data_IF_483846808410
#
_entry.id   IF_483846808410
#
_cell.length_a   1.000
_cell.length_b   1.000
_cell.length_c   1.000
_cell.angle_alpha   90.00
_cell.angle_beta   90.00
_cell.angle_gamma   90.00
#
_symmetry.space_group_name_H-M   'P 1'
#
loop_
_entity.id
_entity.type
_entity.pdbx_description
1 polymer ?
#
# COMPACT_ATOMS: atom_id res chain seq x y z
N UNK A 1 -8.45 16.47 39.90
CA UNK A 1 -7.97 14.78 39.81
C UNK A 1 -8.10 14.69 38.46
N UNK A 2 -8.94 14.47 37.65
CA UNK A 2 -8.93 14.07 35.91
C UNK A 2 -7.23 14.87 35.73
N UNK A 3 -7.21 16.32 35.89
CA UNK A 3 -6.48 17.09 35.21
C UNK A 3 -4.91 16.58 35.43
N UNK A 4 -4.75 16.38 36.71
CA UNK A 4 -2.96 14.93 37.25
C UNK A 4 -2.92 14.03 36.55
N UNK A 5 -4.24 13.01 35.97
CA UNK A 5 -4.55 11.76 35.76
C UNK A 5 -3.65 12.07 34.22
N UNK A 6 -4.43 13.41 33.68
CA UNK A 6 -3.49 13.39 31.83
C UNK A 6 -2.43 13.91 32.20
N UNK A 7 -1.79 14.58 33.15
CA UNK A 7 -0.49 15.00 32.85
C UNK A 7 0.78 13.94 33.00
N UNK A 8 -0.09 12.61 33.79
CA UNK A 8 1.11 11.65 34.65
C UNK A 8 0.75 10.92 32.65
N UNK A 9 -0.30 10.90 31.99
CA UNK A 9 -0.43 10.07 30.81
C UNK A 9 0.59 10.97 29.48
N UNK A 10 0.54 11.87 29.53
CA UNK A 10 1.31 12.92 28.65
C UNK A 10 2.71 12.34 28.86
N UNK A 11 2.78 12.36 30.67
CA UNK A 11 4.71 12.13 30.61
C UNK A 11 5.05 10.77 31.01
N UNK A 12 4.74 9.90 30.35
CA UNK A 12 4.57 8.28 30.74
C UNK A 12 5.97 7.78 29.34
N UNK A 13 6.56 7.16 30.94
CA UNK A 13 7.77 6.56 30.15
C UNK A 13 7.89 5.64 29.14
N UNK A 14 7.05 5.17 29.06
CA UNK A 14 6.73 4.19 27.94
C UNK A 14 6.22 4.78 26.64
N UNK A 15 5.33 5.84 27.04
CA UNK A 15 5.11 6.68 25.76
C UNK A 15 6.14 7.40 25.19
N UNK A 16 6.76 8.29 25.91
CA UNK A 16 7.52 8.70 25.43
C UNK A 16 8.92 8.07 24.47
N UNK A 17 9.23 7.15 25.00
CA UNK A 17 10.18 6.39 24.65
C UNK A 17 9.85 5.49 23.30
N UNK A 18 8.19 4.93 23.30
CA UNK A 18 7.44 5.22 21.50
C UNK A 18 7.70 6.18 21.04
N UNK A 19 7.01 7.25 21.40
CA UNK A 19 7.25 8.15 20.29
C UNK A 19 8.44 8.76 20.02
N UNK A 20 9.85 8.57 20.42
CA UNK A 20 11.10 8.41 20.48
C UNK A 20 11.65 7.39 19.34
N UNK A 21 11.20 6.13 19.53
CA UNK A 21 11.25 4.97 18.92
C UNK A 21 10.55 5.43 17.24
N UNK A 22 9.55 5.90 17.26
CA UNK A 22 8.29 5.88 15.90
C UNK A 22 9.19 7.21 15.36
N UNK A 23 9.78 8.37 15.82
CA UNK A 23 10.63 9.32 15.26
C UNK A 23 11.99 8.89 15.07
N UNK A 24 12.49 7.45 15.36
CA UNK A 24 13.31 7.48 14.90
C UNK A 24 13.71 5.96 13.17
N UNK A 25 12.62 5.51 13.80
CA UNK A 25 12.14 4.26 12.82
C UNK A 25 10.30 4.64 12.42
N UNK A 26 10.56 5.71 11.91
CA UNK A 26 9.25 5.86 11.16
C UNK A 26 8.28 5.14 9.81
N UNK A 27 9.39 4.51 8.82
CA UNK A 27 9.24 3.83 8.11
C UNK A 27 8.95 2.79 8.20
N UNK A 28 9.66 2.08 8.90
CA UNK A 28 9.29 0.61 9.86
C UNK A 28 8.22 0.52 10.54
N UNK A 29 7.93 1.39 11.75
CA UNK A 29 6.55 1.41 12.33
C UNK A 29 5.31 1.78 11.39
N UNK A 30 5.18 2.29 10.48
CA UNK A 30 4.05 2.38 9.50
C UNK A 30 4.07 1.41 8.40
N UNK A 31 5.28 0.98 8.54
CA UNK A 31 4.94 -0.40 7.66
C UNK A 31 4.43 -2.05 8.53
N UNK A 32 4.81 -1.88 9.55
CA UNK A 32 4.49 -2.52 10.56
C UNK A 32 2.90 -2.99 11.91
N UNK A 33 2.80 -1.45 11.17
CA UNK A 33 1.39 -1.25 11.50
C UNK A 33 0.49 -1.31 10.73
N UNK A 34 0.51 -0.87 9.64
CA UNK A 34 0.15 -1.43 8.38
C UNK A 34 0.01 -2.82 8.21
N UNK A 35 1.07 -3.57 8.02
CA UNK A 35 0.70 -5.32 8.24
C UNK A 35 -0.34 -5.38 9.53
N UNK A 36 0.25 -5.18 10.27
CA UNK A 36 -0.69 -5.90 11.74
C UNK A 36 -2.37 -5.15 11.17
N UNK A 37 -2.43 -4.27 10.79
CA UNK A 37 -3.76 -3.77 10.74
C UNK A 37 -4.61 -4.57 9.72
N UNK A 38 -3.74 -4.84 8.35
CA UNK A 38 -4.19 -5.79 7.60
C UNK A 38 -4.81 -7.20 7.95
N UNK A 39 -3.61 -7.83 9.02
CA UNK A 39 -3.99 -9.06 9.47
C UNK A 39 -4.64 -9.35 9.99
N UNK A 40 -5.00 -8.06 11.27
CA UNK A 40 -6.02 -8.06 12.65
C UNK A 40 -7.45 -7.66 12.29
N UNK A 41 -6.92 -5.95 12.33
CA UNK A 41 -8.07 -5.30 12.46
C UNK A 41 -9.28 -5.30 11.21
N UNK A 42 -8.39 -5.27 9.72
CA UNK A 42 -9.48 -5.08 8.72
C UNK A 42 -10.02 -6.45 8.44
N UNK A 43 -9.61 -7.75 8.79
CA UNK A 43 -10.16 -9.05 8.75
C UNK A 43 -11.57 -9.08 9.63
N UNK A 44 -11.53 -8.43 11.34
CA UNK A 44 -12.04 -8.32 12.14
C UNK A 44 -13.48 -7.35 11.42
N UNK A 45 -12.92 -6.51 11.06
CA UNK A 45 -13.62 -5.47 10.50
C UNK A 45 -14.63 -5.89 9.27
N UNK A 46 -14.13 -6.68 8.90
CA UNK A 46 -14.67 -7.52 7.37
C UNK A 46 -16.08 -8.49 8.09
N UNK A 47 -15.24 -9.10 8.63
CA UNK A 47 -16.48 -10.68 9.42
C UNK A 47 -17.27 -9.79 10.40
N UNK A 48 -17.30 -8.73 11.42
CA UNK A 48 -18.01 -8.09 11.96
C UNK A 48 -19.41 -7.02 10.70
N UNK A 49 -18.78 -7.36 9.81
CA UNK A 49 -20.12 -6.16 8.46
C UNK A 49 -21.44 -7.31 8.58
N UNK A 50 -22.38 -6.49 9.05
CA UNK A 50 -23.91 -7.01 8.99
C UNK A 50 -24.51 -7.52 7.46
N UNK A 51 -25.16 -8.07 7.56
CA UNK A 51 -26.00 -8.27 6.19
C UNK A 51 -25.46 -8.76 4.64
N UNK A 52 -24.12 -9.54 4.73
CA UNK A 52 -23.20 -10.00 4.42
C UNK A 52 -23.11 -11.37 4.26
N UNK A 53 -22.94 -12.31 3.17
CA UNK A 53 -23.09 -13.81 3.69
C UNK A 53 -21.63 -13.88 3.96
N UNK A 54 -21.60 -15.07 4.49
CA UNK A 54 -20.57 -15.48 5.31
C UNK A 54 -19.56 -15.54 4.61
N UNK A 55 -19.35 -16.36 2.86
CA UNK A 55 -18.40 -16.59 2.76
C UNK A 55 -17.63 -15.73 1.43
N UNK A 56 -18.71 -14.64 1.32
CA UNK A 56 -18.22 -13.17 0.95
C UNK A 56 -17.29 -12.40 1.85
N UNK A 57 -17.23 -12.55 3.12
CA UNK A 57 -16.58 -11.95 3.96
C UNK A 57 -15.56 -12.64 4.42
N UNK A 58 -15.26 -14.01 4.16
CA UNK A 58 -14.46 -14.81 4.42
C UNK A 58 -13.37 -14.68 3.22
N UNK A 59 -13.97 -14.67 1.83
CA UNK A 59 -13.29 -14.35 0.63
C UNK A 59 -12.48 -12.65 1.05
N UNK A 60 -13.04 -12.12 1.18
CA UNK A 60 -12.54 -10.60 1.51
C UNK A 60 -11.62 -10.44 2.48
N UNK A 61 -11.84 -11.29 3.78
CA UNK A 61 -10.82 -11.47 4.90
C UNK A 61 -9.64 -12.31 4.12
N UNK A 62 -9.74 -12.79 3.82
CA UNK A 62 -8.19 -14.21 3.27
C UNK A 62 -7.81 -12.85 2.12
N UNK A 63 -8.49 -11.93 1.30
CA UNK A 63 -8.00 -11.06 0.18
C UNK A 63 -6.83 -10.17 1.20
N UNK A 64 -7.63 -9.78 2.22
CA UNK A 64 -6.93 -8.89 3.24
C UNK A 64 -5.64 -9.08 3.45
N UNK A 65 -6.15 -10.28 4.06
CA UNK A 65 -4.51 -11.05 5.06
C UNK A 65 -3.65 -11.48 3.64
N UNK A 66 -3.95 -11.64 2.30
CA UNK A 66 -3.18 -12.16 1.39
C UNK A 66 -2.73 -10.80 0.72
N UNK A 67 -3.09 -9.48 0.21
CA UNK A 67 -2.52 -8.38 0.25
C UNK A 67 -1.79 -7.94 1.06
N UNK A 68 -2.11 -7.98 2.64
CA UNK A 68 -1.05 -7.83 3.75
C UNK A 68 0.53 -8.30 3.41
N UNK A 69 0.11 -9.44 3.52
CA UNK A 69 1.61 -10.47 3.62
C UNK A 69 2.32 -10.36 1.98
N UNK A 70 2.09 -10.01 1.23
CA UNK A 70 2.58 -10.33 -0.22
C UNK A 70 2.81 -8.51 -0.11
N UNK A 71 2.42 -7.28 0.31
CA UNK A 71 2.81 -6.19 0.25
C UNK A 71 3.83 -5.70 1.21
N UNK A 72 3.88 -6.47 2.23
CA UNK A 72 5.11 -6.28 3.37
C UNK A 72 6.46 -7.25 2.15
N UNK A 73 5.98 -8.12 2.01
CA UNK A 73 6.96 -9.40 1.31
C UNK A 73 7.65 -8.29 -0.34
N UNK A 74 6.89 -7.72 -0.37
CA UNK A 74 7.15 -6.27 -1.65
C UNK A 74 8.13 -5.40 -1.33
N UNK A 75 7.89 -4.86 0.29
CA UNK A 75 8.61 -3.76 0.44
C UNK A 75 10.11 -4.38 0.70
N UNK A 76 10.08 -5.29 1.30
CA UNK A 76 11.53 -5.83 1.70
C UNK A 76 12.38 -6.44 0.33
N UNK A 77 11.69 -7.31 -0.78
CA UNK A 77 12.27 -7.24 -1.79
C UNK A 77 12.55 -6.96 -2.88
N UNK A 78 11.28 -5.31 -3.06
CA UNK A 78 11.63 -4.72 -4.17
C UNK A 78 12.14 -2.89 -3.55
N UNK A 79 11.20 -2.62 -2.91
CA UNK A 79 11.66 -1.16 -2.91
C UNK A 79 12.84 -0.55 -1.69
N UNK A 80 13.01 -1.08 -0.50
CA UNK A 80 13.92 -1.33 0.27
C UNK A 80 15.40 -1.10 -0.59
N UNK A 81 15.32 -2.45 -1.48
CA UNK A 81 16.60 -2.40 -2.26
C UNK A 81 16.76 -1.35 -3.17
N UNK A 82 15.76 -0.30 -3.76
CA UNK A 82 16.12 0.26 -4.80
C UNK A 82 16.00 1.95 -4.27
N UNK A 83 14.47 1.77 -2.92
CA UNK A 83 15.33 3.01 -1.91
C UNK A 83 16.54 3.15 -1.59
N UNK A 84 17.73 2.45 -1.00
CA UNK A 84 18.80 2.22 -0.53
C UNK A 84 19.77 2.48 -2.07
N UNK A 85 19.65 1.63 -3.18
CA UNK A 85 20.19 2.21 -4.28
C UNK A 85 19.82 3.64 -4.33
N UNK A 86 18.80 4.51 -4.60
CA UNK A 86 18.48 6.02 -4.24
C UNK A 86 19.58 6.87 -3.09
N UNK A 87 19.30 6.20 -2.30
CA UNK A 87 20.10 6.63 -1.23
C UNK A 87 21.88 6.86 -1.47
N UNK A 88 22.48 5.47 -1.92
CA UNK A 88 23.49 5.46 -2.45
C UNK A 88 23.58 7.15 -3.85
N UNK A 89 23.12 7.07 -4.68
CA UNK A 89 23.17 8.52 -5.49
C UNK A 89 23.54 9.83 -4.37
N UNK A 90 22.45 9.63 -3.52
CA UNK A 90 21.99 10.82 -2.76
C UNK A 90 23.30 11.32 -2.44
N UNK A 91 23.74 10.40 -1.48
CA UNK A 91 25.55 10.15 -1.25
C UNK A 91 26.73 10.84 -1.90
N UNK A 92 26.52 10.22 -2.87
CA UNK A 92 27.46 9.82 -3.94
C UNK A 92 27.20 10.35 -5.49
N UNK A 93 26.54 11.43 -5.23
CA UNK A 93 26.34 11.27 -7.07
C UNK A 93 27.73 11.00 -8.04
N UNK A 94 28.84 11.67 -8.15
CA UNK A 94 29.75 11.34 -9.18
C UNK A 94 29.68 9.91 -9.33
N UNK A 95 29.65 8.95 -8.38
CA UNK A 95 30.49 7.99 -8.55
C UNK A 95 28.99 7.31 -9.73
N UNK A 96 27.79 7.60 -9.69
CA UNK A 96 26.59 6.85 -10.26
C UNK A 96 25.89 7.29 -11.94
N UNK A 97 26.36 9.26 -11.70
CA UNK A 97 25.96 9.81 -12.59
C UNK A 97 27.05 10.69 -13.07
N UNK A 98 26.39 10.55 -14.41
CA UNK A 98 27.01 11.60 -15.57
C UNK A 98 27.32 13.24 -14.93
N UNK A 99 28.55 13.78 -15.03
CA UNK A 99 28.86 15.47 -14.46
C UNK A 99 27.68 16.43 -15.49
N UNK A 100 27.48 16.11 -16.42
CA UNK A 100 26.27 16.66 -17.41
C UNK A 100 25.16 16.60 -16.22
N UNK A 101 24.38 15.66 -15.99
CA UNK A 101 23.35 15.30 -15.30
C UNK A 101 23.69 15.77 -13.60
N UNK A 102 24.60 15.59 -13.29
CA UNK A 102 24.64 16.50 -11.79
C UNK A 102 24.21 18.23 -11.76
N UNK A 103 24.97 18.35 -13.20
CA UNK A 103 24.81 19.84 -13.42
C UNK A 103 23.58 20.01 -13.73
N UNK A 104 23.00 19.58 -14.47
CA UNK A 104 21.57 19.94 -14.99
C UNK A 104 20.76 19.96 -13.99
N UNK A 105 20.69 18.58 -12.91
CA UNK A 105 19.54 18.12 -12.02
C UNK A 105 20.00 19.14 -10.94
N UNK A 106 20.93 19.67 -10.88
CA UNK A 106 21.03 20.43 -9.56
C UNK A 106 20.47 22.01 -9.81
N UNK A 107 20.81 22.31 -11.18
CA UNK A 107 19.92 23.24 -11.72
C UNK A 107 20.15 24.95 -10.25
N UNK A 108 20.99 25.23 -10.09
CA UNK A 108 21.44 26.20 -9.07
C UNK A 108 21.49 26.25 -7.56
N UNK A 109 20.51 24.68 -7.33
CA UNK A 109 20.44 24.41 -5.74
C UNK A 109 21.68 24.01 -5.41
N UNK A 110 21.62 24.36 -3.76
CA UNK A 110 22.99 24.37 -3.12
C UNK A 110 23.66 22.59 -2.76
N UNK A 111 22.70 21.76 -3.22
CA UNK A 111 23.59 20.29 -3.04
C UNK A 111 22.46 19.55 -4.10
N UNK A 112 22.39 18.63 -4.94
CA UNK A 112 21.43 17.53 -6.12
C UNK A 112 20.55 17.13 -5.05
N UNK A 113 20.88 16.77 -3.57
CA UNK A 113 19.34 15.73 -2.68
C UNK A 113 18.13 17.15 -2.70
N UNK A 114 18.93 18.42 -2.66
CA UNK A 114 17.62 19.57 -2.22
C UNK A 114 17.31 20.47 -3.71
N UNK A 115 17.62 19.95 -5.09
CA UNK A 115 16.87 20.31 -6.27
C UNK A 115 15.62 19.55 -6.22
N UNK A 116 14.58 20.19 -6.82
CA UNK A 116 13.15 19.90 -7.21
C UNK A 116 13.25 18.82 -8.27
N UNK A 117 13.98 18.82 -9.36
CA UNK A 117 14.34 17.92 -10.79
C UNK A 117 15.21 16.73 -10.43
N UNK A 118 16.02 16.77 -9.29
CA UNK A 118 16.39 15.69 -8.54
C UNK A 118 15.60 14.78 -7.65
N UNK A 119 14.90 15.54 -6.76
CA UNK A 119 13.59 14.93 -6.03
C UNK A 119 12.60 14.30 -6.32
N UNK A 120 12.21 15.26 -7.83
CA UNK A 120 10.90 14.18 -8.62
C UNK A 120 11.77 13.24 -9.15
N UNK A 121 13.05 12.96 -9.84
CA UNK A 121 13.43 11.87 -10.54
C UNK A 121 13.46 10.62 -9.63
N UNK A 122 14.37 11.05 -8.05
CA UNK A 122 14.30 10.04 -7.23
C UNK A 122 12.76 9.59 -6.87
N UNK A 123 11.82 10.44 -6.64
CA UNK A 123 10.49 9.94 -6.26
C UNK A 123 10.02 8.97 -7.17
N UNK A 124 10.12 9.40 -8.64
CA UNK A 124 9.40 8.31 -9.65
C UNK A 124 10.04 7.18 -9.78
N UNK A 125 11.06 7.19 -9.48
CA UNK A 125 11.96 5.40 -9.10
C UNK A 125 11.67 5.12 -8.08
N UNK A 126 11.37 5.66 -7.20
CA UNK A 126 10.61 4.86 -5.97
C UNK A 126 9.80 4.63 -6.41
N UNK A 127 8.95 5.59 -5.71
CA UNK A 127 7.21 4.93 -6.24
C UNK A 127 6.60 4.26 -7.74
N UNK A 128 7.62 4.13 -8.27
CA UNK A 128 7.30 3.22 -10.01
C UNK A 128 7.61 2.07 -9.90
N UNK A 129 8.69 1.43 -8.25
CA UNK A 129 8.32 0.10 -8.04
C UNK A 129 6.89 -0.34 -7.84
N UNK A 130 5.95 0.55 -7.59
CA UNK A 130 4.51 0.08 -6.86
C UNK A 130 3.65 -0.50 -8.44
N UNK A 131 3.88 0.56 -8.96
CA UNK A 131 3.16 0.31 -10.92
C UNK A 131 4.02 -0.82 -11.30
N UNK A 132 5.40 -1.28 -11.19
CA UNK A 132 6.26 -2.56 -11.75
C UNK A 132 5.57 -3.38 -11.07
N UNK A 133 5.10 -3.36 -9.60
CA UNK A 133 5.25 -4.72 -8.85
C UNK A 133 3.93 -5.21 -9.21
N UNK A 134 2.63 -4.21 -9.73
CA UNK A 134 1.53 -3.82 -8.61
C UNK A 134 0.45 -5.47 -9.77
N UNK A 135 0.71 -5.88 -11.16
CA UNK A 135 0.18 -6.85 -11.57
C UNK A 135 1.08 -8.18 -10.77
N UNK A 136 2.22 -8.36 -10.78
CA UNK A 136 3.02 -9.69 -9.74
C UNK A 136 2.57 -9.92 -8.78
N UNK A 137 2.36 -8.47 -7.90
CA UNK A 137 1.01 -8.51 -6.48
C UNK A 137 0.05 -8.79 -6.70
N UNK A 138 -0.69 -8.65 -7.60
CA UNK A 138 -2.30 -9.06 -7.63
C UNK A 138 -2.05 -10.70 -8.28
N UNK A 139 -1.25 -11.11 -9.15
CA UNK A 139 -1.11 -12.77 -9.05
C UNK A 139 -0.63 -13.19 -8.00
N UNK A 140 0.07 -12.99 -6.72
CA UNK A 140 0.33 -13.72 -5.45
C UNK A 140 -0.35 -13.60 -4.68
N UNK A 141 -1.18 -12.21 -4.52
CA UNK A 141 -2.55 -11.83 -3.90
C UNK A 141 -3.51 -13.09 -4.17
N UNK A 142 -4.10 -13.52 -5.44
CA UNK A 142 -4.59 -14.32 -5.75
C UNK A 142 -4.15 -15.52 -5.46
N UNK A 143 -3.08 -16.27 -5.91
CA UNK A 143 -2.70 -17.43 -5.79
C UNK A 143 -2.59 -17.73 -4.23
N UNK A 144 -2.69 -16.67 -3.54
CA UNK A 144 -2.20 -17.06 -2.05
C UNK A 144 -3.74 -17.20 -0.87
N UNK A 145 -5.02 -16.79 -2.01
CA UNK A 145 -6.21 -16.59 -1.27
C UNK A 145 -6.78 -17.91 -0.91
N UNK A 146 -6.53 -19.45 -1.79
CA UNK A 146 -7.15 -20.26 -1.53
C UNK A 146 -6.24 -21.25 -0.36
N UNK A 147 -4.97 -20.91 -0.34
CA UNK A 147 -4.25 -21.44 0.67
C UNK A 147 -4.63 -20.84 2.32
N UNK A 148 -5.22 -19.65 2.24
CA UNK A 148 -5.71 -19.03 3.57
C UNK A 148 -7.25 -19.08 3.97
N UNK A 149 -7.88 -19.21 2.72
CA UNK A 149 -9.23 -19.86 2.80
C UNK A 149 -9.07 -21.37 3.67
N UNK A 150 -8.30 -22.36 3.23
CA UNK A 150 -8.28 -23.77 3.49
C UNK A 150 -8.06 -23.47 5.10
N UNK A 151 -6.78 -22.40 5.50
CA UNK A 151 -6.29 -22.31 6.75
C UNK A 151 -6.93 -21.83 7.80
N UNK A 152 -7.96 -20.77 7.31
CA UNK A 152 -8.75 -20.10 8.35
C UNK A 152 -10.53 -20.51 8.57
N UNK A 153 -10.71 -21.08 7.30
CA UNK A 153 -11.83 -21.48 7.29
C UNK A 153 -11.95 -22.84 6.47
N UNK A 154 -11.55 -23.29 6.61
CA UNK A 154 -11.77 -25.24 6.39
C UNK A 154 -12.33 -25.29 4.79
N UNK A 155 -12.16 -23.82 3.91
CA UNK A 155 -12.63 -24.49 2.55
C UNK A 155 -11.96 -24.71 1.77
N UNK A 156 -11.89 -25.77 1.53
CA UNK A 156 -10.91 -26.56 0.71
C UNK A 156 -11.39 -26.24 -1.10
N UNK A 157 -9.98 -25.71 -1.59
CA UNK A 157 -9.69 -25.87 -3.10
C UNK A 157 -11.14 -26.27 -3.69
N UNK A 158 -11.62 -26.16 -4.82
CA UNK A 158 -12.77 -26.77 -5.15
C UNK A 158 -11.90 -27.85 -6.31
N UNK A 159 -12.17 -28.81 -6.28
CA UNK A 159 -11.22 -29.56 -6.92
C UNK A 159 -12.21 -29.92 -8.46
N UNK A 160 -11.97 -29.25 -9.02
CA UNK A 160 -11.89 -29.18 -10.62
C UNK A 160 -10.22 -29.45 -10.91
N UNK A 161 -9.73 -30.51 -11.57
CA UNK A 161 -8.76 -31.02 -11.45
C UNK A 161 -8.18 -29.80 -12.37
N UNK A 162 -7.69 -28.90 -11.99
CA UNK A 162 -6.26 -27.94 -12.90
C UNK A 162 -5.43 -29.38 -13.23
N UNK A 163 -5.26 -30.49 -14.41
CA UNK A 163 -3.76 -30.85 -14.82
C UNK A 163 -3.54 -29.86 -15.05
N UNK A 164 -2.10 -29.50 -14.10
CA UNK A 164 -1.12 -28.80 -14.08
C UNK A 164 -0.30 -30.08 -15.34
N UNK A 165 -0.42 -30.01 -16.44
CA UNK A 165 0.57 -30.75 -17.34
C UNK A 165 2.47 -30.56 -16.71
N UNK A 166 2.23 -30.98 -15.83
CA UNK A 166 3.89 -31.46 -15.22
C UNK A 166 4.83 -31.43 -16.71
N UNK A 167 5.13 -30.52 -17.30
CA UNK A 167 6.33 -31.11 -18.03
C UNK A 167 7.56 -30.50 -17.21
N UNK A 168 7.85 -31.71 -17.25
CA UNK A 168 8.94 -32.06 -16.07
C UNK A 168 10.01 -31.39 -15.98
N UNK A 169 10.40 -30.81 -17.28
CA UNK A 169 11.44 -30.02 -17.85
C UNK A 169 11.47 -28.48 -17.52
N UNK A 170 10.47 -27.89 -17.62
CA UNK A 170 9.71 -26.24 -17.00
C UNK A 170 9.78 -25.91 -15.64
N UNK A 171 10.35 -26.70 -14.57
CA UNK A 171 9.91 -25.86 -13.39
C UNK A 171 11.63 -26.27 -13.51
N UNK A 172 11.86 -24.75 -13.31
CA UNK A 172 13.39 -24.29 -12.89
C UNK A 172 12.91 -24.09 -12.06
N UNK A 173 13.42 -24.73 -10.46
CA UNK A 173 13.43 -24.40 -9.27
C UNK A 173 14.10 -23.10 -9.68
N UNK A 174 13.85 -22.34 -9.28
CA UNK A 174 14.65 -21.10 -8.86
C UNK A 174 16.14 -21.40 -7.91
N UNK A 175 17.07 -22.67 -7.83
CA UNK A 175 18.03 -22.81 -7.34
C UNK A 175 17.98 -21.34 -6.70
N UNK A 176 17.74 -21.21 -5.18
CA UNK A 176 18.13 -20.32 -4.44
C UNK A 176 19.97 -19.94 -4.58
N UNK A 177 20.07 -19.22 -5.53
CA UNK A 177 21.42 -18.47 -5.37
C UNK A 177 21.14 -17.56 -4.00
N UNK A 178 22.32 -17.87 -2.88
CA UNK A 178 22.46 -17.00 -1.98
C UNK A 178 22.05 -15.56 -2.30
N UNK A 179 21.17 -15.14 -2.35
CA UNK A 179 21.44 -13.70 -3.04
C UNK A 179 22.05 -12.58 -1.97
N UNK A 180 23.29 -12.47 -2.36
CA UNK A 180 24.38 -11.61 -0.99
C UNK A 180 23.20 -10.34 -0.90
N UNK A 181 22.78 -10.38 0.27
CA UNK A 181 22.28 -9.24 0.71
C UNK A 181 23.55 -8.25 0.87
N UNK A 182 24.25 -8.79 1.25
CA UNK A 182 25.73 -8.30 1.20
C UNK A 182 26.08 -7.31 0.09
N UNK A 183 25.34 -5.83 0.08
CA UNK A 183 25.79 -4.52 -0.95
C UNK A 183 26.46 -4.56 -2.07
N UNK A 184 26.65 -5.77 -2.35
CA UNK A 184 26.49 -5.80 -4.62
C UNK A 184 26.17 -5.82 -5.32
N UNK A 185 24.31 -5.87 -4.81
CA UNK A 185 22.94 -5.79 -5.87
C UNK A 185 22.69 -4.43 -5.79
N UNK A 186 22.89 -3.84 -4.43
CA UNK A 186 22.41 -2.58 -4.32
C UNK A 186 23.62 -1.56 -4.86
N UNK A 187 24.99 -2.02 -5.54
CA UNK A 187 25.76 -1.44 -6.24
C UNK A 187 25.60 -1.27 -7.79
N UNK A 188 24.85 -2.21 -7.90
CA UNK A 188 24.25 -2.58 -9.26
C UNK A 188 23.37 -1.95 -9.75
N UNK A 189 22.08 -2.15 -8.74
CA UNK A 189 20.93 -1.20 -8.87
C UNK A 189 20.86 0.12 -9.11
N UNK A 190 22.49 0.97 -8.21
CA UNK A 190 22.42 2.18 -8.20
C UNK A 190 23.24 2.58 -9.20
N UNK A 191 23.86 1.71 -10.45
CA UNK A 191 24.26 2.01 -11.49
C UNK A 191 23.16 1.96 -12.39
N UNK A 192 22.39 1.18 -11.99
CA UNK A 192 21.46 1.09 -13.33
C UNK A 192 20.22 2.49 -12.99
N UNK A 193 19.48 2.84 -12.38
CA UNK A 193 18.95 3.65 -11.75
C UNK A 193 19.74 5.29 -12.35
N UNK A 194 21.29 5.38 -12.16
CA UNK A 194 22.30 6.27 -12.58
C UNK A 194 22.00 6.53 -14.30
N UNK A 195 22.15 4.74 -14.67
CA UNK A 195 21.60 5.04 -16.76
C UNK A 195 20.08 5.38 -16.80
N UNK A 196 19.34 5.63 -15.88
CA UNK A 196 17.86 6.23 -16.04
C UNK A 196 17.73 7.54 -16.01
N UNK A 197 18.65 8.52 -15.21
CA UNK A 197 18.36 9.90 -14.57
C UNK A 197 19.67 10.19 -15.72
N UNK A 198 21.18 9.72 -15.77
CA UNK A 198 21.36 10.16 -17.29
C UNK A 198 21.04 10.42 -18.51
N UNK A 199 19.64 9.48 -18.66
CA UNK A 199 18.75 9.60 -19.77
C UNK A 199 18.27 10.62 -20.35
N UNK A 200 18.68 10.94 -21.62
CA UNK A 200 18.34 12.49 -22.31
C UNK A 200 16.83 12.54 -21.89
N UNK A 201 16.20 11.24 -22.37
CA UNK A 201 14.80 11.87 -22.20
C UNK A 201 13.89 11.92 -20.79
N UNK A 202 14.75 11.08 -19.71
CA UNK A 202 14.25 10.76 -18.75
C UNK A 202 14.41 12.90 -17.55
N UNK A 203 15.85 12.89 -17.97
CA UNK A 203 16.54 14.31 -17.63
C UNK A 203 15.48 15.47 -17.89
N UNK A 204 15.37 15.74 -19.29
CA UNK A 204 14.55 16.51 -19.87
C UNK A 204 13.23 16.80 -19.19
N UNK A 205 12.47 15.60 -19.06
CA UNK A 205 10.82 15.98 -18.50
C UNK A 205 11.31 15.97 -16.77
N UNK A 206 12.36 15.23 -16.11
CA UNK A 206 11.78 15.52 -14.43
C UNK A 206 12.75 16.71 -14.46
N UNK A 207 13.45 17.98 -15.47
CA UNK A 207 13.85 19.49 -15.75
C UNK A 207 12.45 20.12 -15.76
N UNK A 208 11.62 19.52 -16.79
CA UNK A 208 10.45 20.34 -17.56
C UNK A 208 9.32 20.20 -16.30
N UNK A 209 9.57 19.15 -15.51
CA UNK A 209 8.14 19.04 -15.01
C UNK A 209 8.58 19.37 -13.18
N UNK A 210 9.63 19.96 -12.71
CA UNK A 210 10.55 19.92 -11.90
C UNK A 210 9.23 20.32 -10.54
N UNK A 211 8.67 21.11 -10.87
CA UNK A 211 7.47 21.88 -9.60
C UNK A 211 6.32 21.13 -9.05
N UNK A 212 5.93 19.83 -10.18
CA UNK A 212 5.13 18.45 -9.34
C UNK A 212 6.02 17.68 -8.73
N UNK A 213 7.20 17.70 -7.92
CA UNK A 213 8.07 16.99 -7.06
C UNK A 213 7.22 17.07 -5.71
N UNK A 214 6.02 17.51 -5.53
CA UNK A 214 4.97 18.17 -4.58
C UNK A 214 3.31 16.96 -4.66
N UNK A 215 3.73 16.89 -6.08
CA UNK A 215 2.47 16.35 -6.06
C UNK A 215 2.64 15.02 -6.98
N UNK A 216 3.78 14.55 -7.55
CA UNK A 216 3.89 13.37 -8.41
C UNK A 216 3.84 12.20 -7.38
N UNK A 217 4.21 12.36 -6.40
CA UNK A 217 4.08 11.12 -4.97
C UNK A 217 2.39 10.59 -5.04
N UNK A 218 1.90 11.53 -5.27
CA UNK A 218 0.12 11.33 -5.10
C UNK A 218 0.04 10.69 -6.17
N UNK A 219 0.14 10.98 -7.45
CA UNK A 219 -0.44 10.86 -8.76
C UNK A 219 0.43 9.08 -8.97
N UNK A 220 1.43 9.06 -8.12
CA UNK A 220 1.70 7.58 -8.67
C UNK A 220 1.38 6.93 -7.68
N UNK A 221 0.98 6.92 -6.86
CA UNK A 221 -0.15 6.20 -5.60
C UNK A 221 -1.21 5.67 -6.27
N UNK A 222 -1.50 6.91 -6.66
CA UNK A 222 -3.36 6.95 -6.73
C UNK A 222 -3.14 5.76 -8.57
N UNK A 223 -2.11 6.33 -9.76
CA UNK A 223 -1.90 5.17 -10.62
C UNK A 223 -1.58 3.69 -10.34
N UNK A 224 -1.11 3.70 -9.16
CA UNK A 224 -0.45 2.23 -8.92
C UNK A 224 -1.91 1.44 -7.80
N UNK A 225 -2.65 2.09 -7.41
CA UNK A 225 -3.91 1.64 -6.63
C UNK A 225 -4.69 1.50 -7.70
N UNK A 226 -4.97 2.12 -8.64
CA UNK A 226 -5.90 1.89 -10.17
C UNK A 226 -5.27 0.57 -10.89
N UNK A 227 -3.70 0.62 -11.28
CA UNK A 227 -3.27 -0.70 -11.65
C UNK A 227 -3.58 -2.02 -11.28
N UNK A 228 -3.07 -1.85 -9.77
CA UNK A 228 -3.01 -2.80 -8.72
C UNK A 228 -4.80 -3.51 -8.69
N UNK A 229 -5.69 -2.47 -7.99
CA UNK A 229 -7.12 -3.28 -8.83
C UNK A 229 -7.92 -3.28 -9.58
N UNK A 230 -7.42 -2.70 -11.09
CA UNK A 230 -7.56 -3.40 -12.64
C UNK A 230 -6.65 -4.74 -12.74
N UNK A 231 -6.06 -5.22 -12.07
CA UNK A 231 -4.69 -6.47 -12.47
C UNK A 231 -5.47 -7.29 -11.16
N UNK A 232 -5.87 -6.81 -9.95
CA UNK A 232 -6.71 -7.56 -9.18
C UNK A 232 -7.77 -8.04 -9.95
N UNK A 233 -8.82 -7.28 -10.09
CA UNK A 233 -10.26 -7.87 -10.99
C UNK A 233 -9.99 -8.50 -11.81
N UNK A 234 -9.30 -8.37 -12.69
CA UNK A 234 -8.92 -9.36 -14.02
C UNK A 234 -8.24 -10.82 -13.78
N UNK A 235 -7.67 -10.74 -12.67
CA UNK A 235 -7.09 -11.87 -11.99
C UNK A 235 -8.09 -12.91 -11.30
N UNK A 236 -9.03 -11.82 -10.45
CA UNK A 236 -10.05 -12.84 -9.64
C UNK A 236 -11.22 -12.97 -10.67
N UNK A 237 -11.31 -12.33 -11.99
CA UNK A 237 -12.55 -12.88 -12.69
C UNK A 237 -11.89 -14.41 -13.45
N UNK A 238 -10.53 -14.57 -13.81
CA UNK A 238 -10.06 -15.25 -14.59
C UNK A 238 -9.22 -16.45 -13.65
N UNK A 239 -9.63 -16.69 -12.02
CA UNK A 239 -8.98 -17.39 -11.48
C UNK A 239 -9.99 -18.58 -11.15
N UNK A 240 -9.07 -19.68 -11.31
CA UNK A 240 -10.60 -21.57 -11.22
C UNK A 240 -10.11 -21.39 -9.55
N UNK A 241 -9.54 -20.90 -8.96
CA UNK A 241 -9.12 -21.11 -7.33
C UNK A 241 -10.01 -20.09 -6.57
N UNK A 242 -11.11 -19.20 -6.69
CA UNK A 242 -12.39 -18.44 -6.11
C UNK A 242 -13.19 -19.19 -7.04
N UNK A 243 -14.27 -18.87 -6.14
CA UNK A 243 -15.99 -19.71 -6.53
C UNK A 243 -16.53 -18.76 -7.51
N UNK A 244 -17.27 -18.96 -8.75
CA UNK A 244 -17.81 -17.91 -9.66
C UNK A 244 -18.51 -16.93 -8.93
N UNK A 245 -19.53 -17.58 -8.27
CA UNK A 245 -20.57 -16.71 -7.47
C UNK A 245 -19.63 -16.09 -6.04
N UNK A 246 -18.36 -15.79 -6.46
CA UNK A 246 -17.86 -15.09 -5.14
C UNK A 246 -17.10 -14.17 -5.71
N UNK A 247 -16.90 -14.39 -7.22
CA UNK A 247 -15.93 -13.03 -7.97
C UNK A 247 -15.90 -12.27 -8.25
N UNK A 248 -17.50 -11.78 -7.86
CA UNK A 248 -18.29 -10.39 -8.40
C UNK A 248 -18.36 -9.44 -6.60
N UNK A 249 -18.10 -9.99 -5.90
CA UNK A 249 -18.46 -9.21 -4.87
C UNK A 249 -17.41 -8.83 -4.24
N UNK A 250 -16.01 -9.97 -4.80
CA UNK A 250 -14.84 -9.52 -4.21
C UNK A 250 -14.26 -8.53 -5.37
N UNK A 251 -14.47 -8.59 -6.45
CA UNK A 251 -13.88 -7.13 -7.12
C UNK A 251 -15.09 -5.77 -7.12
N UNK A 252 -15.58 -6.03 -6.34
CA UNK A 252 -16.70 -4.91 -5.94
C UNK A 252 -16.15 -4.50 -4.57
N UNK A 253 -15.65 -4.96 -3.55
CA UNK A 253 -15.11 -5.09 -2.63
C UNK A 253 -13.95 -3.98 -3.34
N UNK A 254 -12.73 -4.83 -3.93
CA UNK A 254 -11.58 -4.23 -3.89
C UNK A 254 -11.98 -3.40 -4.88
N UNK A 255 -13.04 -2.91 -5.73
CA UNK A 255 -13.03 -1.56 -6.32
C UNK A 255 -13.58 -0.17 -5.34
N UNK A 256 -14.88 -0.79 -4.73
CA UNK A 256 -15.14 0.49 -3.83
C UNK A 256 -13.58 0.79 -2.70
N UNK A 257 -13.25 -0.25 -2.67
CA UNK A 257 -12.05 -0.09 -1.27
C UNK A 257 -11.16 1.20 -2.15
N UNK A 258 -11.01 1.08 -3.30
CA UNK A 258 -9.63 1.75 -4.01
C UNK A 258 -10.64 3.42 -4.00
N UNK A 259 -11.58 3.19 -4.56
CA UNK A 259 -12.65 4.66 -4.82
C UNK A 259 -12.67 5.28 -3.61
N UNK A 260 -13.18 4.20 -2.69
CA UNK A 260 -13.22 5.40 -1.52
C UNK A 260 -11.74 5.90 -1.05
N UNK A 261 -10.73 5.10 -0.70
CA UNK A 261 -9.29 5.50 -0.85
C UNK A 261 -8.99 6.39 -1.78
N UNK A 262 -9.09 6.08 -2.77
CA UNK A 262 -8.43 8.04 -3.74
C UNK A 262 -9.19 8.88 -3.07
N UNK A 263 -11.03 8.95 -2.97
CA UNK A 263 -11.84 10.03 -2.33
C UNK A 263 -11.12 10.70 -1.38
N UNK A 264 -10.75 9.52 -0.42
CA UNK A 264 -10.82 9.68 0.83
C UNK A 264 -9.39 10.49 1.01
N UNK A 265 -8.39 10.04 0.62
CA UNK A 265 -6.86 10.22 0.18
C UNK A 265 -6.79 11.86 -0.28
N UNK A 266 -7.84 12.74 -1.01
CA UNK A 266 -7.89 13.81 -1.70
C UNK A 266 -8.48 15.07 -0.38
N UNK A 267 -9.37 14.09 0.08
CA UNK A 267 -10.45 15.36 0.65
C UNK A 267 -10.08 15.51 2.48
N UNK A 268 -9.36 14.97 2.66
CA UNK A 268 -9.08 14.22 4.59
C UNK A 268 -8.13 15.40 5.04
N UNK A 269 -7.06 15.71 4.56
CA UNK A 269 -5.79 16.66 5.07
C UNK A 269 -6.14 17.93 5.60
N UNK A 270 -7.47 18.51 5.14
CA UNK A 270 -7.96 19.54 5.95
C UNK A 270 -8.83 19.71 7.34
N UNK A 271 -9.79 18.18 7.27
CA UNK A 271 -10.51 18.05 8.83
C UNK A 271 -9.50 17.98 9.65
N UNK A 272 -8.35 17.06 9.80
CA UNK A 272 -7.09 16.06 10.61
C UNK A 272 -6.47 17.28 11.26
N UNK A 273 -6.30 18.59 10.50
CA UNK A 273 -4.98 19.30 11.03
C UNK A 273 -5.65 20.20 12.12
N UNK A 274 -6.89 20.82 12.05
CA UNK A 274 -7.42 21.74 12.68
C UNK A 274 -7.98 20.83 14.26
N UNK A 275 -8.60 19.62 14.25
CA UNK A 275 -8.89 19.46 15.74
C UNK A 275 -7.95 18.87 16.29
N UNK A 276 -6.66 18.63 16.04
CA UNK A 276 -5.64 18.46 16.61
C UNK A 276 -4.15 18.81 17.39
N UNK A 277 -4.19 20.63 17.34
CA UNK A 277 -3.37 21.64 17.44
C UNK A 277 -3.70 21.63 19.43
N UNK A 278 -4.63 21.29 20.00
CA UNK A 278 -4.44 21.87 20.75
C UNK A 278 -4.17 20.84 22.02
N UNK A 279 -3.94 19.28 21.44
CA UNK A 279 -3.12 18.04 22.16
C UNK A 279 -1.51 18.41 22.38
N UNK A 280 -1.79 18.51 20.74
CA UNK A 280 0.48 19.13 20.85
C UNK A 280 0.44 20.33 21.51
N UNK A 281 0.20 21.17 22.25
CA UNK A 281 0.55 22.74 22.61
C UNK A 281 0.23 21.91 24.20
N UNK A 282 -0.88 21.17 24.69
CA UNK A 282 -0.68 20.69 26.33
C UNK A 282 0.35 19.82 26.38
N UNK A 283 0.59 18.94 25.36
CA UNK A 283 1.64 17.88 25.53
C UNK A 283 3.00 18.79 25.23
N UNK A 284 3.39 19.50 24.87
CA UNK A 284 4.56 20.27 24.57
C UNK A 284 4.52 21.25 26.08
N UNK A 285 3.41 21.72 26.87
CA UNK A 285 3.73 22.43 27.99
C UNK A 285 3.99 21.46 29.36
N UNK A 286 3.25 20.00 28.94
CA UNK A 286 3.37 19.17 30.23
C UNK A 286 5.13 18.71 29.98
N UNK A 287 5.73 18.81 28.48
CA UNK A 287 6.92 17.92 28.57
C UNK A 287 7.96 18.81 28.37
N UNK A 288 8.18 20.37 28.18
CA UNK A 288 8.56 21.60 28.24
C UNK A 288 10.19 20.99 28.43
N UNK A 289 10.22 20.96 29.16
CA UNK A 289 11.34 20.67 30.18
C UNK A 289 12.80 19.24 29.74
N UNK A 290 11.70 18.33 28.98
CA UNK A 290 12.74 17.47 28.29
C UNK A 290 13.50 17.48 27.31
N UNK A 291 14.56 17.30 26.77
CA UNK A 291 15.59 17.64 25.98
C UNK A 291 14.88 16.88 24.67
N UNK A 292 14.18 15.98 24.81
CA UNK A 292 14.10 15.46 24.04
C UNK A 292 12.34 15.53 22.97
N UNK A 293 11.91 16.67 24.02
CA UNK A 293 10.79 17.01 23.21
C UNK A 293 10.09 17.30 21.56
N UNK A 294 10.84 18.01 21.24
CA UNK A 294 11.17 17.62 19.39
C UNK A 294 10.62 16.34 18.76
N UNK A 295 11.66 15.12 19.50
CA UNK A 295 11.89 13.86 18.58
C UNK A 295 10.33 13.43 19.31
N UNK A 296 9.31 13.54 19.99
CA UNK A 296 8.16 13.28 20.46
C UNK A 296 7.06 13.91 20.15
N UNK A 297 7.03 15.16 19.62
CA UNK A 297 6.32 16.02 18.89
C UNK A 297 6.32 15.37 17.28
N UNK A 298 7.80 15.18 16.70
CA UNK A 298 8.00 14.44 15.48
C UNK A 298 6.96 13.28 15.60
N UNK A 299 7.13 12.85 16.40
CA UNK A 299 6.68 10.92 16.88
C UNK A 299 5.35 11.30 16.89
N UNK A 300 4.72 12.33 17.62
CA UNK A 300 3.20 12.33 17.32
C UNK A 300 2.55 12.83 16.19
N UNK A 301 3.43 13.78 15.25
CA UNK A 301 3.15 14.14 14.32
C UNK A 301 3.41 12.76 13.20
N UNK A 302 4.02 11.51 13.52
CA UNK A 302 3.75 10.32 12.61
C UNK A 302 2.66 9.68 12.95
N UNK A 303 2.63 9.54 14.18
CA UNK A 303 1.75 8.19 14.68
C UNK A 303 0.39 8.80 14.67
N UNK A 304 0.27 10.04 14.92
CA UNK A 304 -1.25 10.90 14.76
C UNK A 304 -2.01 10.77 13.06
N UNK A 305 -1.69 10.99 12.45
CA UNK A 305 -2.38 10.56 11.03
C UNK A 305 -2.17 8.76 10.78
N UNK A 306 -1.20 8.70 11.31
CA UNK A 306 -1.11 7.01 10.72
C UNK A 306 -2.45 6.38 11.77
N UNK A 307 -2.62 6.43 12.46
CA UNK A 307 -4.11 5.87 13.47
C UNK A 307 -5.43 6.34 12.72
N UNK A 308 -5.12 7.68 12.88
CA UNK A 308 -6.54 8.11 11.80
C UNK A 308 -6.92 7.50 11.08
N UNK A 309 -5.68 7.81 9.90
CA UNK A 309 -5.78 6.49 8.92
C UNK A 309 -5.92 5.19 8.97
N UNK A 310 -5.78 4.72 10.17
CA UNK A 310 -5.60 3.17 10.04
C UNK A 310 -6.89 2.42 10.74
N UNK A 311 -7.38 3.66 11.64
CA UNK A 311 -8.76 3.45 11.98
C UNK A 311 -10.35 3.27 10.85
N UNK A 312 -9.94 4.45 9.60
CA UNK A 312 -10.68 5.04 9.07
C UNK A 312 -10.45 3.76 7.91
N UNK A 313 -9.59 3.41 7.17
CA UNK A 313 -9.00 2.79 6.36
C UNK A 313 -8.72 1.32 6.72
N UNK A 314 -8.64 0.54 7.54
CA UNK A 314 -8.73 -0.65 8.31
C UNK A 314 -9.84 -0.87 9.09
N UNK A 315 -10.48 -0.23 9.70
CA UNK A 315 -11.63 -0.48 10.35
C UNK A 315 -12.80 -0.40 9.61
N UNK A 316 -12.84 1.25 9.01
CA UNK A 316 -14.34 1.43 8.84
C UNK A 316 -15.04 1.19 7.54
N UNK A 317 -13.84 1.68 6.82
CA UNK A 317 -13.89 1.07 5.28
C UNK A 317 -14.35 0.15 4.56
N UNK A 318 -13.83 -0.89 5.51
CA UNK A 318 -13.74 -2.39 4.91
C UNK A 318 -15.24 -2.77 5.66
N UNK A 319 -15.70 -2.09 6.49
CA UNK A 319 -17.10 -2.51 7.07
C UNK A 319 -18.17 -2.32 5.71
N UNK A 320 -17.82 -0.71 5.36
CA UNK A 320 -18.64 -0.23 4.34
C UNK A 320 -18.27 -0.57 2.61
N UNK A 321 -17.16 -0.79 2.54
CA UNK A 321 -17.23 -1.39 1.07
C UNK A 321 -17.30 -3.10 0.80
N UNK A 322 -17.68 -3.72 2.13
CA UNK A 322 -18.13 -5.29 2.37
C UNK A 322 -19.59 -4.83 2.32
N UNK A 323 -20.25 -4.68 3.01
CA UNK A 323 -21.33 -4.24 2.59
C UNK A 323 -21.95 -4.13 1.48
N UNK A 324 -21.64 -2.53 0.95
CA UNK A 324 -22.18 -1.97 -0.28
C UNK A 324 -21.39 -2.71 -1.52
N UNK A 325 -20.28 -3.74 -1.32
CA UNK A 325 -20.10 -4.68 -2.87
C UNK A 325 -21.27 -5.74 -2.62
N UNK A 326 -21.38 -6.31 -1.44
CA UNK A 326 -22.45 -7.70 -1.67
C UNK A 326 -24.46 -7.16 -1.94
N UNK A 327 -24.58 -5.92 -1.72
CA UNK A 327 -26.03 -5.16 -2.39
C UNK A 327 -25.83 -5.10 -3.55
N UNK A 328 -24.51 -4.45 -4.30
CA UNK A 328 -24.66 -4.05 -5.67
C UNK A 328 -24.66 -5.54 -6.25
N UNK A 329 -23.76 -6.62 -5.87
CA UNK A 329 -23.67 -8.13 -6.71
C UNK A 329 -25.53 -8.39 -6.60
N UNK A 330 -26.09 -8.42 -5.50
CA UNK A 330 -27.25 -8.63 -5.26
C UNK A 330 -28.34 -8.53 -6.32
N UNK A 331 -27.91 -6.99 -6.00
CA UNK A 331 -28.86 -5.72 -6.96
C UNK A 331 -28.62 -6.33 -8.55
N UNK A 332 -27.59 -6.45 -8.88
CA UNK A 332 -26.77 -6.67 -10.39
C UNK A 332 -27.50 -8.23 -10.71
N UNK A 333 -27.60 -9.08 -10.04
CA UNK A 333 -27.94 -10.27 -10.43
C UNK A 333 -29.60 -10.67 -10.16
N UNK A 334 -30.05 -9.95 -9.39
CA UNK A 334 -32.08 -9.60 -9.10
C UNK A 334 -32.36 -8.86 -10.97
N UNK A 335 -31.07 -8.39 -11.31
CA UNK A 335 -32.41 -7.42 -12.44
C UNK A 335 -31.80 -8.43 -13.76
N UNK A 336 -30.74 -8.83 -13.50
CA UNK A 336 -30.33 -10.00 -14.86
C UNK A 336 -31.19 -11.02 -14.77
N UNK A 337 -32.00 -11.77 -13.54
CA UNK A 337 -32.86 -12.49 -14.24
C UNK A 337 -34.40 -12.18 -14.29
N UNK A 338 -34.20 -10.79 -14.09
CA UNK A 338 -35.41 -10.42 -14.55
C UNK A 338 -35.36 -10.42 -15.98
N UNK A 339 -34.48 -9.41 -16.51
CA UNK A 339 -34.25 -9.64 -17.98
C UNK A 339 -34.56 -10.74 -18.85
N UNK A 340 -33.55 -11.77 -18.21
CA UNK A 340 -33.92 -13.02 -18.94
C UNK A 340 -35.35 -13.80 -18.68
N UNK A 341 -36.10 -13.08 -17.11
CA UNK A 341 -37.26 -13.62 -17.32
C UNK A 341 -38.05 -13.28 -18.57
N UNK A 342 -38.18 -11.89 -18.55
CA UNK A 342 -38.66 -11.13 -19.81
C UNK A 342 -38.66 -11.63 -21.43
N UNK A 343 -37.11 -11.89 -21.76
CA UNK A 343 -36.52 -11.88 -22.95
C UNK A 343 -37.40 -13.37 -23.19
N UNK A 344 -37.30 -14.62 -21.91
CA UNK A 344 -38.02 -16.13 -22.10
C UNK A 344 -39.74 -15.45 -22.74
N UNK A 345 -40.27 -14.60 -21.74
CA UNK A 345 -41.39 -14.63 -21.89
C UNK A 345 -42.14 -13.84 -23.01
N UNK A 346 -41.22 -12.50 -24.19
CA UNK A 346 -41.61 -12.30 -24.87
C UNK A 346 -41.09 -13.49 -26.23
N UNK A 347 -40.77 -14.50 -26.22
CA UNK A 347 -39.84 -15.49 -26.70
C UNK A 347 -40.98 -16.66 -27.43
N UNK A 348 -42.20 -16.58 -26.33
CA UNK A 348 -43.15 -17.74 -26.01
C UNK A 348 -44.76 -17.22 -26.41
N UNK A 349 -44.47 -15.83 -26.94
CA UNK A 349 -45.88 -15.03 -27.66
C UNK A 349 -45.46 -14.92 -28.92
#
# INVERSE_FOLDING_TARGET
MQVQKISRFLNNKMLLKTLEKVSEHGSSFAAGTSLVMALGVRPLAILSTPDVEKENKQYACANSICSGLIKFGMIEAVALPVENAVKKIDKNPDKYLKPLTVKLLKGGASGLSESKSYKLAAQITKLGTGLITAIPKSVLTIALIPVIMDKLFNIKKNNETVTVENNPDNIQIIKSKKIPFQGKGTEQLAKGIGKIFDNKTVRQFVIKHADEEKNIAKHMTAATDILLTASAAYQTNNSPNIKENRKKALIYNNVLSTAITLGFGYGIDKAIKNKTGNFIKRFAEVNRHDPKLHKYIEGINIIRPALIFAGIYYGLLPVFSTYIAEKIDKFIERNSLKTKDSELHQSVS
#
